data_IF_365697769755
#
_entry.id   IF_365697769755
#
_cell.length_a   1.000
_cell.length_b   1.000
_cell.length_c   1.000
_cell.angle_alpha   90.00
_cell.angle_beta   90.00
_cell.angle_gamma   90.00
#
_symmetry.space_group_name_H-M   'P 1'
#
loop_
_entity.id
_entity.type
_entity.pdbx_description
1 polymer ?
#
# COMPACT_ATOMS: atom_id res chain seq x y z
N UNK A 1 -32.25 69.00 41.99
CA UNK A 1 -30.71 68.66 41.04
C UNK A 1 -30.51 66.97 40.42
N UNK A 2 -31.21 66.23 39.82
CA UNK A 2 -31.24 65.14 39.49
C UNK A 2 -30.40 64.53 38.49
N UNK A 3 -28.63 63.88 39.16
CA UNK A 3 -27.92 63.17 38.31
C UNK A 3 -27.93 62.32 37.50
N UNK A 4 -28.36 62.19 36.37
CA UNK A 4 -28.23 61.05 35.38
C UNK A 4 -26.66 60.27 35.31
N UNK A 5 -26.64 59.19 36.12
CA UNK A 5 -25.52 58.16 35.45
C UNK A 5 -25.87 57.43 34.15
N UNK A 6 -25.29 57.73 33.07
CA UNK A 6 -25.14 56.69 31.86
C UNK A 6 -24.06 55.76 32.38
N UNK A 7 -24.76 54.63 32.17
CA UNK A 7 -24.10 53.57 32.47
C UNK A 7 -23.35 52.89 30.67
N UNK A 8 -22.22 53.06 30.40
CA UNK A 8 -22.00 52.36 29.20
C UNK A 8 -21.74 50.94 29.34
N UNK A 9 -22.57 50.31 28.79
CA UNK A 9 -22.05 48.98 28.73
C UNK A 9 -21.02 48.40 27.64
N UNK A 10 -20.03 48.22 27.63
CA UNK A 10 -19.15 47.69 26.85
C UNK A 10 -19.07 46.05 26.91
N UNK A 11 -19.57 46.08 25.44
CA UNK A 11 -19.48 44.71 25.33
C UNK A 11 -17.99 44.03 24.32
N UNK A 12 -17.44 43.19 25.41
CA UNK A 12 -16.60 42.06 24.99
C UNK A 12 -16.95 41.33 24.08
N UNK A 13 -16.42 41.50 22.45
CA UNK A 13 -16.15 40.15 21.70
C UNK A 13 -15.28 39.40 22.07
N UNK A 14 -15.56 38.40 22.92
CA UNK A 14 -15.01 37.19 22.49
C UNK A 14 -14.38 36.35 21.22
N UNK A 15 -13.48 37.08 20.58
CA UNK A 15 -13.14 35.75 19.43
C UNK A 15 -12.55 35.30 19.97
N UNK A 16 -13.70 34.09 19.51
CA UNK A 16 -12.83 32.57 20.26
C UNK A 16 -12.10 32.51 18.71
N UNK A 17 -10.49 32.28 19.03
CA UNK A 17 -10.05 31.60 17.89
C UNK A 17 -10.43 30.53 17.77
N UNK A 18 -11.17 29.92 16.59
CA UNK A 18 -11.15 28.68 16.64
C UNK A 18 -9.89 27.83 16.23
N UNK A 19 -9.27 27.43 16.80
CA UNK A 19 -7.95 26.12 16.70
C UNK A 19 -8.79 25.24 15.03
N UNK A 20 -7.54 25.68 14.08
CA UNK A 20 -7.95 25.15 12.59
C UNK A 20 -8.08 23.59 13.43
N UNK A 21 -8.95 22.75 13.04
CA UNK A 21 -9.56 21.66 13.45
C UNK A 21 -8.67 20.13 12.20
N UNK A 22 -7.86 19.64 13.74
CA UNK A 22 -6.68 18.76 13.06
C UNK A 22 -7.45 17.70 12.23
N UNK A 23 -6.77 17.05 11.57
CA UNK A 23 -7.15 15.40 10.73
C UNK A 23 -6.11 14.81 10.56
N UNK A 24 -5.95 13.93 11.19
CA UNK A 24 -4.68 13.16 11.58
C UNK A 24 -5.01 11.42 10.09
N UNK A 25 -3.93 11.54 9.58
CA UNK A 25 -4.25 10.46 8.30
C UNK A 25 -2.62 9.89 8.76
N UNK A 26 -2.62 8.35 8.82
CA UNK A 26 -1.83 7.45 9.05
C UNK A 26 -1.65 6.74 7.51
N UNK A 27 -0.70 6.56 6.26
CA UNK A 27 -0.76 6.40 5.54
C UNK A 27 0.58 5.60 5.45
N UNK A 28 1.03 4.69 4.38
CA UNK A 28 1.95 4.39 3.98
C UNK A 28 3.08 5.37 3.49
N UNK A 29 4.05 5.00 3.39
CA UNK A 29 5.12 5.58 3.00
C UNK A 29 5.42 5.72 1.46
N UNK A 30 6.18 6.84 1.17
CA UNK A 30 6.05 7.63 -0.20
C UNK A 30 4.38 7.21 -1.04
N UNK A 31 3.23 7.39 -0.46
CA UNK A 31 2.28 7.09 -1.08
C UNK A 31 1.00 8.13 -1.43
N UNK A 32 1.81 8.89 -1.12
CA UNK A 32 0.63 10.48 -1.91
C UNK A 32 2.08 11.52 -2.46
N UNK A 33 1.11 12.34 -3.22
CA UNK A 33 1.64 13.67 -3.59
C UNK A 33 1.53 14.71 -2.87
N UNK A 34 2.42 15.34 -1.83
CA UNK A 34 2.78 16.30 -0.67
C UNK A 34 2.09 17.31 -1.22
N UNK A 35 1.74 17.63 -2.52
CA UNK A 35 0.82 19.10 -2.94
C UNK A 35 -0.66 18.70 -2.65
N UNK A 36 -0.90 17.46 -2.84
CA UNK A 36 -2.35 17.07 -2.39
C UNK A 36 -2.49 17.31 -0.72
N UNK A 37 -1.81 17.55 0.12
CA UNK A 37 -1.57 17.53 1.63
C UNK A 37 -1.71 19.03 2.42
N UNK A 38 -1.02 20.07 1.01
CA UNK A 38 -1.01 21.39 0.83
C UNK A 38 -2.50 21.98 0.58
N UNK A 39 -2.67 21.47 -0.55
CA UNK A 39 -4.63 21.14 -1.32
C UNK A 39 -5.39 21.46 0.10
N UNK A 40 -5.29 20.18 0.52
CA UNK A 40 -6.70 19.62 0.91
C UNK A 40 -6.45 21.14 2.23
N UNK A 41 -5.51 21.34 2.78
CA UNK A 41 -5.79 22.47 4.12
C UNK A 41 -6.16 23.99 3.30
N UNK A 42 -5.66 24.28 2.45
CA UNK A 42 -5.55 25.48 1.65
C UNK A 42 -7.64 25.61 1.03
N UNK A 43 -8.14 24.45 0.76
CA UNK A 43 -9.32 24.15 0.12
C UNK A 43 -10.31 24.05 1.51
N UNK A 44 -10.28 23.69 2.60
CA UNK A 44 -10.91 23.11 3.78
C UNK A 44 -10.39 23.91 5.01
N UNK A 45 -9.31 24.74 5.04
CA UNK A 45 -9.15 25.48 6.35
C UNK A 45 -9.11 24.20 7.51
N UNK A 46 -8.77 22.78 7.33
CA UNK A 46 -8.12 22.07 8.49
C UNK A 46 -6.92 21.91 8.15
N UNK A 47 -6.38 21.39 9.47
CA UNK A 47 -4.98 20.95 9.62
C UNK A 47 -4.51 19.64 9.04
N UNK A 48 -3.54 19.19 8.94
CA UNK A 48 -3.52 18.09 8.22
C UNK A 48 -2.87 17.10 8.88
N UNK A 49 -2.27 16.37 9.78
CA UNK A 49 -0.95 16.04 10.74
C UNK A 49 -0.84 14.41 9.76
N UNK A 50 -0.29 14.26 8.78
CA UNK A 50 0.17 13.22 7.81
C UNK A 50 1.79 12.12 8.40
N UNK A 51 1.45 11.37 9.04
CA UNK A 51 2.46 10.18 9.57
C UNK A 51 2.50 8.66 8.87
N UNK A 52 3.14 8.30 8.84
CA UNK A 52 3.84 7.07 7.50
C UNK A 52 4.13 5.78 8.59
N UNK A 53 3.56 4.70 7.78
CA UNK A 53 4.59 3.10 8.55
C UNK A 53 4.52 2.74 7.16
N UNK A 54 4.94 1.56 7.52
CA UNK A 54 6.15 0.46 6.40
C UNK A 54 5.25 -0.72 6.00
N UNK A 55 4.18 -1.16 7.31
CA UNK A 55 3.82 -2.73 7.11
C UNK A 55 2.63 -2.37 7.62
N UNK A 56 1.71 -3.67 7.10
CA UNK A 56 0.53 -3.54 7.94
C UNK A 56 0.45 -3.96 9.15
N UNK A 57 1.29 -5.23 9.41
CA UNK A 57 1.87 -5.36 10.70
C UNK A 57 2.08 -4.63 11.78
N UNK A 58 2.55 -3.62 11.40
CA UNK A 58 2.78 -2.09 12.41
C UNK A 58 1.22 -1.56 12.32
N UNK A 59 0.16 -1.39 11.32
CA UNK A 59 -0.98 -0.60 11.08
C UNK A 59 -1.84 -1.44 12.37
N UNK A 60 -1.85 -2.77 11.99
CA UNK A 60 -2.67 -3.81 12.88
C UNK A 60 -2.32 -3.53 14.27
N UNK A 61 -0.76 -4.02 14.79
CA UNK A 61 -0.52 -3.43 16.23
C UNK A 61 -1.14 -1.93 16.86
N UNK A 62 -0.95 -1.30 15.82
CA UNK A 62 -1.79 0.56 16.81
C UNK A 62 -3.09 0.17 16.89
N UNK A 63 -3.54 -0.14 15.91
CA UNK A 63 -5.43 -0.37 15.80
C UNK A 63 -5.76 -1.29 16.84
N UNK A 64 -5.40 -2.39 17.25
CA UNK A 64 -5.58 -3.45 18.01
C UNK A 64 -5.49 -3.19 19.85
N UNK A 65 -4.46 -1.91 19.32
CA UNK A 65 -4.43 -1.89 21.03
C UNK A 65 -4.99 -0.71 21.50
N UNK A 66 -6.03 0.02 20.57
CA UNK A 66 -6.85 1.21 20.29
C UNK A 66 -6.11 2.56 20.79
N UNK A 67 -7.08 3.41 21.03
CA UNK A 67 -6.50 4.78 20.96
C UNK A 67 -5.15 5.23 19.76
N UNK A 68 -5.93 4.95 18.41
CA UNK A 68 -5.09 4.90 17.50
C UNK A 68 -4.35 6.60 17.68
N UNK A 69 -4.91 7.37 17.49
CA UNK A 69 -4.72 9.08 17.90
C UNK A 69 -5.14 9.52 16.51
N UNK A 70 -5.94 8.99 15.10
CA UNK A 70 -5.78 8.96 13.79
C UNK A 70 -7.20 8.76 13.49
N UNK A 71 -7.69 9.61 12.45
CA UNK A 71 -8.64 10.20 11.93
C UNK A 71 -9.32 8.91 10.83
N UNK A 72 -7.93 9.16 9.97
CA UNK A 72 -7.67 7.78 8.51
C UNK A 72 -6.83 6.57 8.83
N UNK A 73 -6.91 6.05 8.82
CA UNK A 73 -5.76 4.87 8.18
C UNK A 73 -6.16 3.89 6.80
N UNK A 74 -4.76 3.39 6.64
CA UNK A 74 -4.71 3.02 5.12
C UNK A 74 -4.44 1.19 5.10
N UNK A 75 -5.32 0.26 5.43
CA UNK A 75 -4.81 -0.87 5.48
C UNK A 75 -4.98 -1.38 3.91
N UNK A 76 -4.76 -2.34 4.05
CA UNK A 76 -4.48 -3.63 3.04
C UNK A 76 -5.93 -4.34 3.29
N UNK A 77 -6.60 -4.59 2.12
CA UNK A 77 -7.85 -5.52 2.17
C UNK A 77 -7.78 -6.73 3.19
N UNK A 78 -7.46 -7.60 3.28
CA UNK A 78 -7.11 -8.76 4.22
C UNK A 78 -6.78 -8.68 5.71
N UNK A 79 -5.96 -7.09 5.80
CA UNK A 79 -6.31 -6.41 7.52
C UNK A 79 -7.24 -5.80 7.62
N UNK A 80 -7.86 -5.13 6.76
CA UNK A 80 -8.73 -4.35 6.77
C UNK A 80 -9.78 -5.29 7.33
N UNK A 81 -10.40 -6.46 6.73
CA UNK A 81 -11.71 -7.15 7.07
C UNK A 81 -11.21 -7.87 8.48
N UNK A 82 -10.21 -8.37 8.98
CA UNK A 82 -9.60 -8.72 10.37
C UNK A 82 -10.16 -7.44 11.16
N UNK A 83 -9.48 -6.41 11.22
CA UNK A 83 -9.50 -5.03 11.90
C UNK A 83 -11.24 -4.60 12.05
N UNK A 84 -12.26 -4.47 10.90
CA UNK A 84 -13.84 -4.62 10.94
C UNK A 84 -14.57 -6.09 11.84
N UNK A 85 -14.09 -6.95 11.60
CA UNK A 85 -14.28 -7.91 12.49
C UNK A 85 -13.94 -7.62 14.17
N UNK A 86 -12.54 -6.74 14.23
CA UNK A 86 -12.36 -6.32 15.58
C UNK A 86 -13.17 -5.65 16.16
N UNK A 87 -13.97 -4.92 15.38
CA UNK A 87 -14.67 -3.37 15.98
C UNK A 87 -13.38 -2.33 15.91
N UNK A 88 -12.46 -2.58 14.99
CA UNK A 88 -11.72 -1.44 15.01
C UNK A 88 -12.11 0.09 14.01
N UNK A 89 -12.55 -0.16 13.36
CA UNK A 89 -13.22 0.89 12.24
C UNK A 89 -14.92 0.99 12.44
N UNK A 90 -15.32 2.28 12.15
CA UNK A 90 -16.59 2.97 12.30
C UNK A 90 -17.12 2.99 10.78
N UNK A 91 -18.68 2.81 10.49
CA UNK A 91 -18.84 2.95 9.24
C UNK A 91 -19.34 3.76 8.25
N UNK A 92 -18.81 4.55 7.48
CA UNK A 92 -18.87 5.46 6.60
C UNK A 92 -20.32 5.85 6.50
N UNK A 93 -20.08 7.51 7.13
CA UNK A 93 -21.83 8.39 6.56
C UNK A 93 -21.21 8.49 4.94
N UNK A 94 -22.04 7.51 3.86
CA UNK A 94 -21.85 7.90 2.81
C UNK A 94 -23.24 9.45 1.87
N UNK A 95 -23.74 9.45 3.21
CA UNK A 95 -24.51 11.14 2.94
C UNK A 95 -22.74 12.60 3.09
N UNK A 96 -22.34 12.10 4.25
CA UNK A 96 -20.72 13.22 3.35
C UNK A 96 -20.16 13.10 2.69
N UNK A 97 -20.19 12.03 1.41
CA UNK A 97 -19.14 11.29 0.44
C UNK A 97 -19.83 11.31 -0.94
N UNK A 98 -19.85 12.99 -1.45
CA UNK A 98 -20.61 12.57 -2.65
C UNK A 98 -19.55 12.42 -3.67
N UNK A 99 -18.36 12.24 -4.19
CA UNK A 99 -17.00 12.08 -4.73
C UNK A 99 -17.81 10.34 -4.25
N UNK A 100 -18.15 9.92 -3.96
CA UNK A 100 -18.49 8.38 -4.13
C UNK A 100 -18.88 7.63 -5.35
N UNK A 101 -19.55 8.54 -5.99
CA UNK A 101 -20.13 8.23 -7.11
C UNK A 101 -18.65 8.22 -8.52
N UNK A 102 -17.78 8.68 -8.23
CA UNK A 102 -16.70 8.48 -8.84
C UNK A 102 -15.83 7.29 -8.66
N UNK A 103 -16.14 6.52 -8.05
CA UNK A 103 -15.82 5.29 -7.82
C UNK A 103 -15.97 4.07 -8.66
N UNK A 104 -15.25 3.08 -8.45
CA UNK A 104 -14.83 2.36 -10.20
C UNK A 104 -15.52 1.02 -9.34
N UNK A 105 -17.11 0.70 -10.20
CA UNK A 105 -17.85 -0.39 -9.71
C UNK A 105 -16.93 -2.00 -9.27
N UNK A 106 -16.05 -1.85 -10.48
CA UNK A 106 -15.68 -3.54 -10.75
C UNK A 106 -14.52 -3.47 -10.23
N UNK A 107 -13.45 -2.34 -9.61
CA UNK A 107 -12.79 -2.59 -8.30
C UNK A 107 -13.60 -2.59 -7.18
N UNK A 108 -14.79 -1.99 -6.75
CA UNK A 108 -16.00 -1.97 -5.43
C UNK A 108 -16.66 -3.25 -5.16
N UNK A 109 -15.97 -4.09 -6.60
CA UNK A 109 -17.16 -5.33 -6.39
C UNK A 109 -15.92 -6.49 -5.17
N UNK A 110 -14.39 -6.69 -5.82
CA UNK A 110 -13.29 -6.98 -5.86
C UNK A 110 -13.32 -6.46 -4.20
N UNK A 111 -13.12 -5.24 -4.19
CA UNK A 111 -13.11 -5.16 -2.49
C UNK A 111 -14.13 -5.71 -1.68
N UNK A 112 -15.22 -5.83 -1.71
CA UNK A 112 -16.19 -5.93 -1.01
C UNK A 112 -15.94 -7.74 -0.70
N UNK A 113 -15.10 -8.17 -1.49
CA UNK A 113 -14.11 -9.57 -0.43
C UNK A 113 -14.36 -9.30 1.26
N UNK A 114 -13.76 -7.68 1.31
CA UNK A 114 -13.04 -7.32 2.43
C UNK A 114 -13.69 -6.77 3.43
N UNK A 115 -14.72 -6.03 2.46
CA UNK A 115 -15.78 -4.88 3.35
C UNK A 115 -17.39 -5.40 2.46
N UNK A 116 -17.90 -6.23 2.84
CA UNK A 116 -18.79 -6.29 2.33
C UNK A 116 -20.21 -5.23 2.10
N UNK A 117 -20.20 -4.44 1.05
CA UNK A 117 -21.22 -3.15 1.08
C UNK A 117 -20.23 -2.29 1.28
N UNK A 118 -19.12 -2.48 0.96
CA UNK A 118 -18.19 -0.98 1.32
C UNK A 118 -18.71 0.08 2.08
N UNK A 119 -19.01 -0.42 3.19
CA UNK A 119 -19.42 0.05 4.72
C UNK A 119 -18.33 0.84 5.11
N UNK A 120 -17.51 0.49 5.45
CA UNK A 120 -16.05 0.89 6.46
C UNK A 120 -15.05 1.37 5.96
N UNK A 121 -14.83 1.22 4.42
CA UNK A 121 -13.99 1.88 3.67
C UNK A 121 -13.54 2.55 2.17
N UNK A 122 -13.14 3.48 1.98
CA UNK A 122 -12.98 3.49 -0.08
C UNK A 122 -11.52 3.00 -0.36
N UNK A 123 -11.65 2.42 -1.93
CA UNK A 123 -10.40 2.12 -2.02
C UNK A 123 -9.66 3.73 -2.66
N UNK A 124 -8.37 3.49 -1.99
CA UNK A 124 -7.65 4.33 -2.48
C UNK A 124 -6.51 3.62 -3.81
N UNK A 125 -5.74 2.82 -3.74
CA UNK A 125 -5.10 2.11 -4.86
C UNK A 125 -4.98 0.89 -4.24
N UNK A 126 -4.68 0.09 -5.89
CA UNK A 126 -4.86 -1.09 -5.78
C UNK A 126 -2.94 -1.68 -6.72
N UNK A 127 -2.77 -2.53 -6.56
CA UNK A 127 -1.69 -3.14 -7.64
C UNK A 127 -1.28 -4.49 -7.73
N UNK A 128 0.06 -4.73 -7.68
CA UNK A 128 0.40 -6.28 -7.15
C UNK A 128 2.36 -6.53 -7.04
N UNK A 129 2.21 -7.61 -6.32
CA UNK A 129 3.38 -7.90 -5.55
C UNK A 129 4.29 -8.76 -6.79
N UNK A 130 5.36 -8.00 -7.40
CA UNK A 130 6.12 -8.82 -8.30
C UNK A 130 7.92 -8.16 -7.91
N UNK A 131 8.38 -8.35 -9.48
CA UNK A 131 10.00 -8.49 -9.58
C UNK A 131 10.38 -6.95 -9.84
N UNK A 132 10.92 -6.31 -9.06
CA UNK A 132 12.00 -5.04 -9.40
C UNK A 132 13.10 -5.70 -9.68
N UNK A 133 13.24 -5.19 -10.82
CA UNK A 133 15.26 -5.78 -11.38
C UNK A 133 15.93 -4.77 -12.34
N UNK A 134 17.13 -4.89 -11.92
CA UNK A 134 18.23 -3.53 -12.52
C UNK A 134 18.15 -4.67 -13.18
N UNK A 135 17.74 -4.86 -14.74
CA UNK A 135 17.94 -5.28 -15.70
C UNK A 135 19.27 -5.64 -16.34
N UNK A 136 20.28 -4.94 -16.27
CA UNK A 136 21.98 -4.87 -16.85
C UNK A 136 22.68 -5.58 -15.77
N UNK A 137 22.35 -5.67 -14.32
CA UNK A 137 23.20 -5.97 -13.35
C UNK A 137 22.27 -7.67 -13.33
N UNK A 138 21.36 -7.78 -13.52
CA UNK A 138 21.03 -9.50 -13.47
C UNK A 138 21.08 -9.93 -15.26
N UNK A 139 21.05 -9.31 -16.13
CA UNK A 139 21.47 -9.90 -17.44
C UNK A 139 23.60 -10.26 -16.95
N UNK A 140 24.55 -9.31 -16.63
CA UNK A 140 25.82 -9.72 -16.02
C UNK A 140 25.72 -11.03 -15.20
N UNK A 141 24.93 -11.12 -13.85
CA UNK A 141 25.05 -11.92 -13.11
C UNK A 141 24.41 -13.31 -13.90
N UNK A 142 23.66 -13.15 -14.29
CA UNK A 142 23.00 -14.79 -14.88
C UNK A 142 23.02 -14.85 -16.41
N UNK A 143 23.40 -13.92 -17.05
CA UNK A 143 23.50 -14.23 -18.63
C UNK A 143 22.25 -13.49 -19.31
N UNK A 144 22.22 -13.44 -20.86
CA UNK A 144 20.96 -12.75 -21.38
C UNK A 144 19.95 -13.93 -21.20
N UNK A 145 20.10 -15.05 -20.87
CA UNK A 145 18.71 -15.87 -20.50
C UNK A 145 17.73 -15.69 -19.19
N UNK A 146 18.24 -15.17 -18.48
CA UNK A 146 18.30 -14.99 -17.02
C UNK A 146 16.07 -14.81 -17.29
N UNK A 147 15.71 -15.48 -16.24
CA UNK A 147 14.32 -15.53 -15.90
C UNK A 147 13.75 -14.36 -15.14
N UNK A 148 13.35 -12.88 -15.76
CA UNK A 148 13.26 -11.44 -15.20
C UNK A 148 12.00 -11.65 -14.67
N UNK A 149 10.87 -12.42 -15.61
CA UNK A 149 9.40 -12.44 -15.69
C UNK A 149 8.97 -13.82 -14.85
N UNK A 150 10.13 -14.27 -14.18
CA UNK A 150 9.45 -15.80 -13.41
C UNK A 150 10.00 -15.38 -11.98
N UNK A 151 9.28 -16.43 -10.73
CA UNK A 151 9.60 -16.42 -9.64
C UNK A 151 10.53 -17.03 -9.54
N UNK A 152 11.34 -18.59 -10.15
CA UNK A 152 12.29 -18.96 -9.81
C UNK A 152 13.89 -17.78 -10.28
N UNK A 153 13.41 -16.77 -10.61
CA UNK A 153 14.66 -15.44 -10.41
C UNK A 153 15.18 -15.18 -8.55
N UNK A 154 14.49 -15.62 -7.84
CA UNK A 154 14.20 -15.38 -6.64
C UNK A 154 14.35 -16.49 -5.89
N UNK A 155 13.44 -17.57 -5.99
CA UNK A 155 13.23 -19.17 -5.36
C UNK A 155 14.63 -19.99 -5.64
N UNK A 156 14.69 -20.09 -6.82
CA UNK A 156 15.90 -20.86 -7.36
C UNK A 156 17.49 -20.64 -6.55
N UNK A 157 17.45 -21.47 -5.77
CA UNK A 157 19.20 -20.91 -5.17
C UNK A 157 20.35 -20.79 -5.54
N UNK A 158 20.32 -21.57 -6.89
CA UNK A 158 21.28 -21.35 -7.75
C UNK A 158 21.32 -20.17 -8.50
N UNK A 159 20.19 -19.26 -9.13
CA UNK A 159 20.31 -17.77 -9.38
C UNK A 159 20.38 -17.03 -8.08
N UNK A 160 19.83 -17.19 -7.09
CA UNK A 160 20.12 -16.63 -6.00
C UNK A 160 21.63 -16.38 -5.41
N UNK A 161 22.24 -17.54 -5.63
CA UNK A 161 23.65 -17.44 -5.19
C UNK A 161 24.81 -16.57 -5.95
N UNK A 162 23.73 -16.17 -7.05
CA UNK A 162 24.81 -15.36 -8.12
C UNK A 162 24.62 -14.16 -8.21
N UNK A 163 23.33 -13.81 -7.80
CA UNK A 163 23.13 -12.49 -7.61
C UNK A 163 23.25 -11.59 -6.21
N UNK A 164 23.78 -12.67 -5.46
CA UNK A 164 24.05 -12.17 -4.35
C UNK A 164 25.26 -11.15 -4.32
N UNK A 165 26.15 -11.35 -5.10
CA UNK A 165 26.88 -10.29 -5.36
C UNK A 165 26.40 -8.77 -5.65
N UNK A 166 25.52 -8.85 -6.81
CA UNK A 166 24.83 -7.48 -7.15
C UNK A 166 23.54 -6.93 -5.86
N UNK A 167 23.01 -7.92 -4.90
CA UNK A 167 21.97 -7.66 -3.86
C UNK A 167 20.70 -8.17 -4.10
N UNK A 168 20.14 -8.33 -3.38
CA UNK A 168 18.58 -8.73 -3.45
C UNK A 168 17.98 -8.70 -2.06
N UNK A 169 16.93 -7.56 -2.41
CA UNK A 169 16.09 -7.63 -1.27
C UNK A 169 14.64 -8.37 -1.39
N UNK A 170 14.29 -8.63 -0.46
CA UNK A 170 12.64 -9.20 0.06
C UNK A 170 11.86 -8.11 1.01
N UNK A 171 10.74 -8.04 1.15
CA UNK A 171 9.51 -7.58 1.72
C UNK A 171 9.39 -8.18 2.76
N UNK A 172 9.57 -7.38 4.02
CA UNK A 172 9.51 -8.31 5.25
C UNK A 172 7.89 -8.08 5.27
N UNK A 173 7.22 -9.09 4.68
CA UNK A 173 5.88 -9.27 4.38
C UNK A 173 5.37 -10.93 4.27
N UNK A 174 5.52 -11.30 5.63
CA UNK A 174 5.12 -12.89 5.46
C UNK A 174 3.69 -13.28 4.03
N UNK A 175 2.59 -12.65 4.58
CA UNK A 175 1.66 -12.27 3.73
C UNK A 175 1.76 -12.26 2.03
N UNK A 176 2.83 -11.50 1.62
CA UNK A 176 3.34 -11.54 -0.05
C UNK A 176 4.31 -12.77 -0.06
N UNK A 177 5.58 -13.19 0.35
CA UNK A 177 6.27 -13.62 0.74
C UNK A 177 5.94 -15.75 0.21
N UNK A 178 5.23 -15.80 1.37
CA UNK A 178 4.38 -17.21 1.58
C UNK A 178 3.23 -17.35 0.49
N UNK A 179 2.40 -16.56 -0.06
CA UNK A 179 1.89 -16.89 -1.50
C UNK A 179 2.80 -16.85 -2.30
N UNK A 180 3.70 -15.71 -2.63
CA UNK A 180 4.50 -16.36 -3.99
C UNK A 180 5.45 -17.54 -4.27
N UNK A 181 5.56 -17.91 -2.61
CA UNK A 181 6.35 -19.75 -2.58
C UNK A 181 5.55 -20.73 -3.19
N UNK A 182 4.11 -20.46 -2.55
CA UNK A 182 3.33 -21.13 -3.27
C UNK A 182 2.83 -21.43 -4.45
N UNK A 183 2.96 -19.90 -5.26
CA UNK A 183 2.79 -19.91 -6.22
C UNK A 183 3.76 -20.68 -7.44
N UNK A 184 4.91 -20.22 -6.85
CA UNK A 184 5.89 -21.02 -7.50
C UNK A 184 6.41 -22.47 -7.38
N UNK A 185 5.63 -22.75 -6.62
CA UNK A 185 5.57 -24.72 -6.44
C UNK A 185 4.18 -25.16 -6.97
N UNK A 186 3.97 -23.82 -7.20
CA UNK A 186 2.03 -24.51 -8.66
C UNK A 186 0.96 -24.82 -7.34
N UNK A 187 0.79 -24.32 -6.46
CA UNK A 187 0.49 -25.01 -4.74
C UNK A 187 -0.60 -23.54 -5.32
N UNK A 188 -1.74 -23.66 -4.17
CA UNK A 188 -2.76 -23.01 -4.24
C UNK A 188 -2.61 -21.41 -3.42
N UNK A 189 -1.63 -19.67 -3.80
CA UNK A 189 -1.68 -19.17 -3.26
C UNK A 189 -2.04 -18.34 -2.13
N UNK A 190 -3.53 -18.89 -2.24
CA UNK A 190 -4.88 -18.16 -0.95
C UNK A 190 -4.77 -19.66 -0.41
N UNK A 191 -3.94 -20.51 0.24
CA UNK A 191 -4.62 -21.73 0.63
C UNK A 191 -4.42 -21.55 2.32
N UNK A 192 -5.62 -21.61 2.96
CA UNK A 192 -5.58 -21.58 4.44
C UNK A 192 -5.39 -22.53 5.49
N UNK A 193 -5.06 -24.13 4.35
CA UNK A 193 -3.99 -25.12 5.46
C UNK A 193 -2.94 -25.26 5.86
N UNK A 194 -2.51 -25.43 6.91
CA UNK A 194 -1.33 -24.68 7.53
C UNK A 194 -0.39 -26.02 6.79
N UNK A 195 -0.90 -27.10 6.34
CA UNK A 195 -0.05 -27.97 5.87
C UNK A 195 0.51 -27.56 4.42
N UNK A 196 -0.22 -27.10 3.43
CA UNK A 196 -0.05 -26.96 2.17
C UNK A 196 0.55 -25.43 2.56
N UNK A 197 0.47 -24.06 3.59
CA UNK A 197 1.15 -23.79 3.83
C UNK A 197 2.75 -23.33 3.96
N UNK A 198 2.95 -24.62 4.70
CA UNK A 198 4.35 -25.36 5.47
C UNK A 198 5.12 -25.95 3.88
N UNK A 199 4.42 -25.90 2.81
CA UNK A 199 5.23 -26.10 1.74
C UNK A 199 6.13 -24.87 0.89
N UNK A 200 5.90 -23.76 1.92
CA UNK A 200 6.61 -22.30 1.32
C UNK A 200 8.28 -22.22 2.29
N UNK A 201 7.88 -22.97 3.38
CA UNK A 201 9.14 -23.02 3.97
C UNK A 201 10.55 -23.60 3.57
N UNK A 202 10.60 -24.56 3.09
CA UNK A 202 11.82 -25.10 2.39
C UNK A 202 12.28 -23.75 1.51
N UNK A 203 11.22 -23.54 0.75
CA UNK A 203 11.54 -22.48 -0.43
C UNK A 203 12.15 -21.50 -0.25
N UNK A 204 11.67 -20.93 0.77
CA UNK A 204 12.17 -19.58 1.38
C UNK A 204 13.40 -19.78 2.41
N UNK A 205 13.24 -20.59 2.87
CA UNK A 205 14.51 -20.77 4.37
C UNK A 205 15.68 -21.36 3.15
N UNK A 206 15.81 -22.33 1.85
CA UNK A 206 16.87 -22.45 0.89
C UNK A 206 17.54 -20.57 0.59
N UNK A 207 16.62 -19.58 0.32
CA UNK A 207 17.05 -18.89 -0.41
C UNK A 207 17.13 -17.33 0.54
N UNK A 208 17.00 -17.53 1.52
CA UNK A 208 17.25 -16.43 2.81
C UNK A 208 18.53 -15.94 2.72
N UNK A 209 19.73 -17.12 2.94
CA UNK A 209 21.20 -17.22 3.43
C UNK A 209 21.50 -15.51 2.13
N UNK A 210 20.69 -15.73 1.18
CA UNK A 210 21.26 -14.55 -0.03
C UNK A 210 20.65 -13.38 -0.16
N UNK A 211 19.64 -13.33 0.41
CA UNK A 211 18.69 -12.01 0.58
C UNK A 211 19.54 -11.22 1.71
N UNK A 212 19.54 -10.02 0.80
CA UNK A 212 20.56 -8.72 2.04
C UNK A 212 19.64 -7.97 2.77
N UNK A 213 18.67 -7.53 2.51
CA UNK A 213 18.24 -7.20 3.48
C UNK A 213 16.40 -7.54 3.32
N UNK A 214 15.45 -7.90 4.29
CA UNK A 214 14.62 -7.99 4.35
C UNK A 214 13.82 -6.12 4.94
N UNK A 215 13.26 -5.79 4.11
CA UNK A 215 12.89 -4.65 4.79
C UNK A 215 11.65 -4.00 3.31
N UNK A 216 10.43 -3.45 3.75
CA UNK A 216 9.45 -2.99 3.04
C UNK A 216 9.17 -1.71 2.24
N UNK A 217 10.60 -0.94 2.55
CA UNK A 217 10.78 0.26 1.92
C UNK A 217 11.79 0.88 1.38
N UNK A 218 12.88 0.53 1.74
CA UNK A 218 14.29 0.52 1.54
C UNK A 218 14.93 -0.11 0.25
N UNK A 219 13.85 -0.61 -0.15
CA UNK A 219 14.47 -1.26 -1.49
C UNK A 219 14.17 -0.40 -2.33
N UNK A 220 13.28 0.64 -2.62
CA UNK A 220 13.24 1.75 -3.93
C UNK A 220 14.40 2.45 -3.86
N UNK A 221 14.60 3.11 -2.79
CA UNK A 221 15.92 3.82 -3.12
C UNK A 221 17.28 3.00 -3.62
N UNK A 222 17.45 1.57 -3.19
CA UNK A 222 18.62 0.75 -3.18
C UNK A 222 18.48 0.29 -4.73
N UNK A 223 17.01 0.06 -5.44
CA UNK A 223 16.94 0.05 -7.01
C UNK A 223 17.05 1.15 -7.86
N UNK A 224 16.64 2.00 -7.31
CA UNK A 224 16.64 3.75 -8.11
C UNK A 224 18.73 4.05 -7.87
N UNK A 225 19.32 3.73 -6.95
CA UNK A 225 20.52 3.61 -6.49
C UNK A 225 21.78 2.54 -7.56
N UNK A 226 20.99 1.69 -7.87
CA UNK A 226 21.60 0.68 -8.33
C UNK A 226 22.56 0.01 -7.64
N UNK A 227 22.15 0.22 -6.12
CA UNK A 227 22.64 -0.55 -5.18
C UNK A 227 22.38 -2.04 -5.08
N UNK A 228 21.00 -2.70 -5.58
CA UNK A 228 20.44 -3.72 -5.56
C UNK A 228 20.08 -3.62 -7.06
N UNK A 229 20.08 -5.61 -7.84
CA UNK A 229 20.03 -6.19 -8.76
C UNK A 229 18.10 -6.38 -8.70
N UNK A 230 18.11 -7.09 -7.71
CA UNK A 230 16.23 -7.32 -7.28
C UNK A 230 16.19 -7.54 -5.83
N UNK A 231 14.80 -6.86 -6.88
CA UNK A 231 14.08 -6.40 -5.09
C UNK A 231 12.06 -7.46 -5.40
N UNK A 232 12.13 -8.21 -4.24
CA UNK A 232 10.43 -8.44 -4.34
C UNK A 232 9.52 -7.07 -3.52
N UNK A 233 8.84 -7.00 -4.37
CA UNK A 233 8.06 -5.60 -4.43
C UNK A 233 6.99 -5.45 -4.81
N UNK A 234 6.58 -3.88 -4.52
CA UNK A 234 5.02 -3.43 -5.46
C UNK A 234 5.18 -2.85 -6.25
N UNK A 235 4.01 -3.05 -7.29
CA UNK A 235 4.19 -2.59 -8.22
C UNK A 235 4.42 -1.24 -9.00
N UNK A 236 3.66 0.24 -8.31
CA UNK A 236 4.46 1.71 -8.49
C UNK A 236 5.66 2.07 -7.18
N UNK A 237 5.94 1.20 -6.48
CA UNK A 237 7.00 1.35 -5.85
C UNK A 237 8.24 1.18 -6.39
N UNK A 238 8.10 -0.32 -7.50
CA UNK A 238 9.84 -0.07 -8.62
C UNK A 238 9.46 0.42 -9.55
N UNK A 239 8.06 1.41 -9.64
CA UNK A 239 7.80 2.59 -11.01
C UNK A 239 8.92 3.33 -10.16
N UNK A 240 8.34 4.04 -9.27
CA UNK A 240 9.35 5.10 -8.50
C UNK A 240 10.43 4.64 -8.56
N UNK A 241 11.00 3.66 -8.39
CA UNK A 241 12.56 3.75 -8.46
C UNK A 241 12.64 3.93 -9.91
N UNK A 242 12.00 3.47 -10.97
CA UNK A 242 12.48 3.44 -12.31
C UNK A 242 12.39 5.04 -12.91
N UNK A 243 11.39 5.57 -11.82
CA UNK A 243 11.60 7.48 -12.46
C UNK A 243 12.69 7.86 -11.59
N UNK A 244 12.73 7.58 -10.28
CA UNK A 244 14.14 8.25 -9.66
C UNK A 244 15.11 8.10 -10.16
N UNK A 245 15.79 7.00 -11.45
CA UNK A 245 16.76 6.41 -11.83
C UNK A 245 16.79 6.88 -13.27
N UNK A 246 15.63 7.25 -13.78
CA UNK A 246 15.57 8.15 -14.81
C UNK A 246 15.89 9.71 -14.40
N UNK A 247 15.63 10.61 -13.67
CA UNK A 247 15.56 11.92 -13.07
C UNK A 247 17.30 12.10 -13.00
N UNK A 248 17.80 11.06 -12.11
CA UNK A 248 19.32 10.98 -11.87
C UNK A 248 20.00 10.93 -13.29
N UNK A 249 20.07 10.67 -13.87
CA UNK A 249 20.42 10.41 -15.19
C UNK A 249 22.09 9.28 -14.72
N UNK A 250 21.08 8.03 -13.76
CA UNK A 250 22.70 7.81 -13.30
C UNK A 250 22.97 6.22 -14.16
N UNK A 251 22.05 5.57 -15.43
CA UNK A 251 22.32 5.07 -16.25
C UNK A 251 21.26 3.33 -15.56
N UNK A 252 20.76 3.41 -14.41
CA UNK A 252 20.10 2.15 -13.92
C UNK A 252 18.69 2.05 -14.75
N UNK A 253 19.04 0.79 -15.34
CA UNK A 253 17.48 0.78 -16.22
C UNK A 253 17.06 -0.74 -14.96
N UNK A 254 15.58 0.01 -14.56
CA UNK A 254 14.59 -1.21 -13.76
C UNK A 254 13.77 -0.84 -14.53
N UNK A 255 13.18 -2.14 -14.20
CA UNK A 255 11.40 -2.90 -14.65
C UNK A 255 10.90 -3.63 -13.80
N UNK A 256 9.75 -3.22 -13.46
CA UNK A 256 8.89 -4.32 -13.08
C UNK A 256 8.59 -5.26 -14.04
N UNK A 257 8.38 -6.40 -12.78
CA UNK A 257 7.78 -7.71 -13.96
C UNK A 257 6.42 -8.75 -12.92
N UNK A 258 5.14 -8.53 -13.45
CA UNK A 258 4.38 -9.53 -12.30
C UNK A 258 4.94 -11.41 -12.91
N UNK A 259 4.99 -11.80 -11.86
CA UNK A 259 5.35 -13.07 -12.06
C UNK A 259 4.64 -14.05 -12.98
N UNK A 260 5.10 -14.85 -14.13
CA UNK A 260 4.70 -15.79 -14.62
C UNK A 260 3.51 -16.65 -14.10
N UNK A 261 4.01 -17.31 -13.39
CA UNK A 261 3.64 -18.13 -11.78
C UNK A 261 2.40 -17.54 -11.22
N UNK A 262 2.27 -16.13 -11.39
CA UNK A 262 1.02 -15.32 -10.70
C UNK A 262 1.43 -14.35 -9.59
N UNK A 263 1.11 -13.30 -9.30
CA UNK A 263 0.51 -12.03 -8.58
C UNK A 263 0.08 -11.71 -7.80
N UNK A 264 0.22 -11.51 -6.94
CA UNK A 264 -0.46 -11.06 -5.11
C UNK A 264 -1.29 -10.04 -5.88
N UNK A 265 -2.18 -9.43 -5.90
CA UNK A 265 -2.81 -8.46 -6.72
C UNK A 265 -3.79 -7.89 -5.03
N UNK A 266 -3.42 -6.60 -4.68
CA UNK A 266 -4.11 -6.36 -3.40
C UNK A 266 -4.81 -4.79 -3.22
N UNK A 267 -5.31 -4.60 -2.56
CA UNK A 267 -6.15 -3.05 -2.49
C UNK A 267 -5.92 -2.64 -0.90
N UNK A 268 -5.33 -1.53 -0.89
CA UNK A 268 -5.64 -0.48 -0.13
C UNK A 268 -6.53 0.27 0.02
N UNK A 269 -7.12 0.11 1.36
CA UNK A 269 -8.62 0.55 1.82
C UNK A 269 -8.49 1.88 2.68
N UNK A 270 -8.84 3.60 2.62
CA UNK A 270 -8.66 4.29 3.55
C UNK A 270 -10.15 3.91 4.42
N UNK A 271 -10.25 3.99 5.32
CA UNK A 271 -11.00 3.87 6.44
C UNK A 271 -10.75 4.67 7.79
N UNK A 272 -12.04 5.13 8.62
CA UNK A 272 -12.02 5.91 9.80
C UNK A 272 -12.07 4.82 11.22
N UNK A 273 -10.83 5.35 11.73
CA UNK A 273 -10.79 4.26 12.84
C UNK A 273 -12.27 4.68 13.74
N UNK A 274 -12.26 3.43 14.61
CA UNK A 274 -13.74 3.30 15.39
C UNK A 274 -13.85 4.78 16.79
N UNK A 275 -12.03 4.96 17.29
CA UNK A 275 -11.85 6.28 18.15
C UNK A 275 -11.46 7.36 17.95
N UNK A 276 -11.52 7.50 16.08
CA UNK A 276 -11.21 8.51 15.41
C UNK A 276 -11.19 9.92 16.39
N UNK A 277 -10.45 10.61 16.17
CA UNK A 277 -10.69 11.90 17.37
C UNK A 277 -11.91 13.21 16.43
N UNK A 278 -11.54 13.29 15.12
CA UNK A 278 -12.15 13.69 14.24
C UNK A 278 -12.60 13.40 13.06
N UNK A 279 -13.82 12.35 13.43
CA UNK A 279 -14.73 12.04 12.43
C UNK A 279 -15.07 12.62 11.06
N UNK A 280 -15.86 13.68 11.59
CA UNK A 280 -16.62 14.52 10.18
C UNK A 280 -15.44 15.73 9.64
N UNK A 281 -13.84 15.62 10.21
CA UNK A 281 -12.90 15.95 9.28
C UNK A 281 -12.27 14.81 8.36
N UNK A 282 -12.31 13.26 8.97
CA UNK A 282 -11.82 12.07 7.97
C UNK A 282 -12.41 12.28 6.87
N UNK A 283 -14.21 12.56 6.85
CA UNK A 283 -14.89 12.35 5.93
C UNK A 283 -15.01 13.67 4.98
N UNK A 284 -14.40 14.77 5.41
CA UNK A 284 -14.00 15.68 4.59
C UNK A 284 -12.87 15.27 3.50
N UNK A 285 -11.68 14.52 4.18
CA UNK A 285 -10.63 14.12 3.60
C UNK A 285 -10.27 12.98 3.10
N UNK A 286 -11.75 11.92 3.08
CA UNK A 286 -12.34 10.99 2.22
C UNK A 286 -12.63 11.34 1.14
N UNK A 287 -13.70 12.64 1.12
CA UNK A 287 -14.47 13.50 0.12
C UNK A 287 -13.60 14.22 -0.92
N UNK A 288 -12.58 14.65 -0.19
CA UNK A 288 -11.38 15.23 -1.24
C UNK A 288 -10.80 14.52 -1.63
N UNK A 289 -10.42 13.54 -1.15
CA UNK A 289 -9.06 12.65 -2.04
C UNK A 289 -10.01 11.74 -3.09
N UNK A 290 -11.51 11.53 -3.10
CA UNK A 290 -12.57 10.86 -4.15
C UNK A 290 -12.49 11.78 -5.22
N UNK A 291 -12.35 12.93 -5.04
CA UNK A 291 -12.62 14.21 -6.49
C UNK A 291 -11.63 13.29 -7.02
N UNK A 292 -12.16 13.36 -9.07
CA UNK A 292 -11.03 12.68 -10.10
C UNK A 292 -9.73 13.01 -10.28
N UNK A 293 -9.91 14.32 -9.92
CA UNK A 293 -8.54 15.43 -10.27
C UNK A 293 -7.48 14.84 -9.01
N UNK A 294 -7.73 14.92 -7.90
CA UNK A 294 -6.77 14.75 -6.98
C UNK A 294 -6.65 13.23 -6.70
N UNK A 295 -7.33 12.36 -6.94
CA UNK A 295 -7.23 10.51 -7.08
C UNK A 295 -5.84 10.52 -8.21
N UNK A 296 -6.16 11.06 -9.61
CA UNK A 296 -5.44 11.07 -10.27
C UNK A 296 -4.17 11.69 -9.95
N UNK A 297 -4.22 12.67 -9.62
CA UNK A 297 -2.88 13.39 -9.18
C UNK A 297 -1.91 12.64 -8.00
N UNK A 298 -2.72 11.86 -7.47
CA UNK A 298 -2.10 10.83 -6.46
C UNK A 298 -1.72 9.81 -7.13
N UNK A 299 -2.09 9.11 -7.72
CA UNK A 299 -1.57 8.16 -9.20
C UNK A 299 -0.53 8.38 -9.58
N UNK A 300 -0.74 9.62 -10.39
CA UNK A 300 0.36 10.01 -11.23
C UNK A 300 1.59 10.23 -10.72
N UNK A 301 1.86 10.74 -9.43
CA UNK A 301 2.87 10.62 -8.57
C UNK A 301 3.26 9.71 -8.03
N UNK A 302 2.12 8.07 -7.45
CA UNK A 302 3.19 7.51 -6.93
C UNK A 302 2.76 5.99 -7.58
N UNK A 303 2.63 5.68 -9.12
CA UNK A 303 2.64 5.25 -10.36
C UNK A 303 1.59 3.78 -9.63
N UNK A 304 0.65 4.26 -8.63
CA UNK A 304 -0.58 2.86 -8.70
C UNK A 304 -1.63 3.31 -9.16
N UNK A 305 -2.39 1.89 -9.97
CA UNK A 305 -3.81 2.12 -9.85
C UNK A 305 -4.78 2.26 -8.26
N UNK A 306 -5.68 3.46 -8.77
CA UNK A 306 -6.63 3.94 -8.10
C UNK A 306 -8.16 3.50 -8.32
N UNK A 307 -9.13 3.29 -6.93
CA UNK A 307 -10.21 3.04 -7.42
C UNK A 307 -11.28 3.63 -7.85
N UNK A 308 -10.65 5.16 -8.63
CA UNK A 308 -11.81 5.84 -9.02
C UNK A 308 -11.59 6.22 -10.65
N UNK A 309 -13.23 5.55 -11.03
CA UNK A 309 -13.15 5.48 -12.51
C UNK A 309 -13.23 7.11 -13.67
N UNK A 310 -13.82 7.42 -12.20
CA UNK A 310 -13.83 9.48 -13.00
C UNK A 310 -12.11 10.30 -13.20
N UNK A 311 -10.67 9.07 -12.65
CA UNK A 311 -9.85 9.96 -12.06
C UNK A 311 -9.10 9.40 -13.84
N UNK A 312 -9.36 8.82 -14.41
CA UNK A 312 -8.98 7.78 -15.16
C UNK A 312 -8.65 9.20 -16.91
N UNK A 313 -9.22 9.88 -16.70
CA UNK A 313 -9.44 11.32 -17.60
C UNK A 313 -8.60 12.05 -17.54
N UNK A 314 -7.77 12.25 -16.13
CA UNK A 314 -6.97 13.16 -15.31
C UNK A 314 -5.57 12.66 -15.63
N UNK A 315 -5.16 10.92 -15.53
CA UNK A 315 -4.32 9.87 -15.74
C UNK A 315 -3.21 10.88 -16.78
N UNK A 316 -2.00 10.79 -16.28
CA UNK A 316 -0.97 10.54 -17.55
C UNK A 316 -0.93 9.79 -18.30
N UNK A 317 -0.40 9.77 -19.51
CA UNK A 317 -0.39 9.17 -20.78
C UNK A 317 0.73 7.59 -20.51
N UNK A 318 1.84 8.05 -19.15
CA UNK A 318 2.52 6.65 -18.98
C UNK A 318 1.93 6.21 -17.41
N UNK A 319 1.08 6.53 -17.06
CA UNK A 319 0.59 5.87 -16.11
C UNK A 319 -0.36 4.93 -15.91
N UNK A 320 -1.63 5.64 -17.31
CA UNK A 320 -2.59 4.91 -17.53
C UNK A 320 -2.38 3.89 -18.88
N UNK A 321 -1.03 4.15 -19.65
CA UNK A 321 -0.67 3.01 -20.39
C UNK A 321 0.28 2.32 -20.20
N UNK A 322 0.98 2.12 -18.94
CA UNK A 322 2.08 1.51 -18.82
C UNK A 322 1.43 0.06 -17.93
N UNK A 323 0.79 -1.15 -18.64
CA UNK A 323 1.08 -2.53 -18.22
C UNK A 323 1.28 -2.95 -16.71
N UNK A 324 2.22 -1.86 -16.03
CA UNK A 324 2.48 -2.36 -14.88
C UNK A 324 1.44 -2.18 -13.75
N UNK A 325 0.76 -0.94 -14.17
CA UNK A 325 -0.05 -0.12 -13.54
C UNK A 325 -1.11 -0.31 -13.82
N UNK A 326 -1.58 -0.61 -14.93
CA UNK A 326 -3.06 -0.66 -15.10
C UNK A 326 -2.64 -2.08 -15.92
N UNK A 327 -3.06 -3.44 -15.67
CA UNK A 327 -2.56 -4.42 -16.41
C UNK A 327 -3.91 -4.55 -17.65
N UNK A 328 -3.23 -5.37 -18.87
CA UNK A 328 -3.89 -5.88 -19.61
C UNK A 328 -5.09 -7.49 -18.82
N UNK A 329 -6.10 -7.39 -20.03
CA UNK A 329 -6.73 -8.54 -19.17
C UNK A 329 -6.22 -9.97 -19.19
N UNK A 330 -5.47 -10.52 -19.79
CA UNK A 330 -4.78 -11.28 -19.62
C UNK A 330 -3.33 -11.67 -18.20
N UNK A 331 -2.99 -10.21 -17.99
CA UNK A 331 -2.10 -10.23 -16.65
C UNK A 331 -2.90 -10.00 -15.48
N UNK A 332 -4.23 -9.38 -15.62
CA UNK A 332 -5.04 -9.69 -14.52
C UNK A 332 -5.60 -10.84 -14.50
N UNK A 333 -5.61 -11.90 -15.28
CA UNK A 333 -6.36 -13.47 -15.11
C UNK A 333 -5.49 -13.58 -14.33
N UNK A 334 -4.22 -13.89 -14.18
CA UNK A 334 -2.76 -14.36 -13.30
C UNK A 334 -2.79 -13.73 -12.17
N UNK A 335 -3.74 -12.68 -11.92
CA UNK A 335 -3.44 -12.24 -10.39
C UNK A 335 -4.19 -12.51 -9.99
N UNK A 336 -3.62 -13.03 -8.13
CA UNK A 336 -4.60 -13.84 -7.24
C UNK A 336 -4.83 -12.92 -6.09
N UNK A 337 -5.72 -13.37 -5.14
CA UNK A 337 -5.89 -12.29 -3.85
C UNK A 337 -6.31 -13.16 -3.06
N UNK A 338 -5.59 -12.90 -1.73
CA UNK A 338 -5.66 -13.65 -0.79
C UNK A 338 -6.84 -13.24 0.45
N UNK A 339 -6.96 -14.27 1.38
CA UNK A 339 -7.76 -14.13 2.14
C UNK A 339 -6.64 -14.07 4.26
N UNK A 340 -7.58 -13.40 4.69
CA UNK A 340 -7.17 -13.48 5.89
C UNK A 340 -7.23 -14.98 6.76
N UNK A 341 -5.52 -15.23 7.46
CA UNK A 341 -5.48 -16.64 7.87
C UNK A 341 -6.47 -16.37 9.23
N UNK A 342 -7.34 -17.72 9.57
CA UNK A 342 -7.69 -17.66 11.00
C UNK A 342 -6.46 -17.87 12.02
N UNK A 343 -6.82 -17.89 13.70
CA UNK A 343 -5.41 -17.58 14.26
C UNK A 343 -4.88 -18.58 14.86
N UNK A 344 -4.94 -19.60 14.09
CA UNK A 344 -4.22 -21.08 14.03
C UNK A 344 -3.33 -21.03 13.16
N UNK A 345 -3.79 -20.59 11.41
CA UNK A 345 -2.68 -20.81 10.71
C UNK A 345 -1.56 -19.14 10.73
N UNK A 346 -2.62 -18.09 11.44
CA UNK A 346 -1.76 -16.93 11.27
C UNK A 346 -0.54 -17.27 12.52
N UNK A 347 -0.33 -17.92 13.41
CA UNK A 347 0.44 -18.29 14.17
C UNK A 347 1.51 -19.10 13.66
N UNK A 348 1.15 -19.67 12.31
CA UNK A 348 1.92 -21.07 11.77
C UNK A 348 2.80 -20.07 11.21
N UNK A 349 2.47 -19.09 10.13
CA UNK A 349 3.08 -17.94 9.41
C UNK A 349 3.49 -17.14 9.51
N UNK A 350 3.81 -17.03 11.19
CA UNK A 350 3.99 -15.47 12.12
C UNK A 350 5.86 -16.76 12.49
N UNK A 351 5.67 -18.00 13.27
CA UNK A 351 6.36 -18.64 13.67
C UNK A 351 7.49 -18.94 12.31
N UNK A 352 6.64 -19.71 10.86
CA UNK A 352 7.75 -19.68 9.89
C UNK A 352 8.36 -18.52 9.43
N UNK A 353 7.97 -17.21 9.10
CA UNK A 353 8.46 -16.03 8.90
C UNK A 353 9.41 -15.78 9.97
N UNK A 354 9.58 -15.98 11.55
CA UNK A 354 10.52 -15.64 11.87
C UNK A 354 11.49 -16.32 11.34
N UNK A 355 11.82 -17.78 11.37
CA UNK A 355 12.21 -19.20 11.01
C UNK A 355 13.13 -18.84 9.84
N UNK A 356 12.72 -18.23 8.65
CA UNK A 356 13.21 -17.84 7.37
C UNK A 356 14.09 -16.70 7.64
N UNK A 357 13.93 -15.51 8.34
CA UNK A 357 14.74 -14.36 8.89
C UNK A 357 15.89 -14.58 9.68
N UNK A 358 15.60 -15.70 10.78
CA UNK A 358 16.91 -16.12 11.59
C UNK A 358 17.87 -17.40 11.25
N UNK A 359 17.24 -17.64 10.31
CA UNK A 359 18.07 -18.56 9.69
C UNK A 359 18.21 -20.47 11.04
N UNK A 360 17.73 -20.15 11.52
CA UNK A 360 17.56 -21.04 12.58
C UNK A 360 15.87 -22.16 12.62
#
# INVERSE_FOLDING_TARGET
MKHLMLGAAASALVATSALAQEVRVYNWSDYIDEDLLTKFEEETGLNLIYDVFDSNEVLETKMLAGSSGYDIVVPSGTFLQRQITAGAFQKLDKGQLPNMENMWDVIDKRVAKYDPGNEYSINYMWGSTGLGVNVDKVKEALGDDAPLGSLSLIFDPANMEKLQSCGVHFLDAPTELIPAALAYLGEDPDAQDADTIKKAEPVLTAVAPYVQKFHSSEYINALANGDICVAVGWSGDVLQARDRAAEADNGVNIEYYAPSEGALMWFDQMAIPADAPNPEGAHTFLNFIMDAQNMAQASNYVYYANGNLASQEFLEEDVIGDTAIYPDAATLENLYTTSPYDAKTQRVVTRMWTKVKSGT
#
